data_IF_030399580750
#
_entry.id   IF_030399580750
#
_cell.length_a   1.000
_cell.length_b   1.000
_cell.length_c   1.000
_cell.angle_alpha   90.00
_cell.angle_beta   90.00
_cell.angle_gamma   90.00
#
_symmetry.space_group_name_H-M   'P 1'
#
loop_
_entity.id
_entity.type
_entity.pdbx_description
1 polymer ?
#
# COMPACT_ATOMS: atom_id res chain seq x y z
N UNK A 1 33.41 0.52 27.74
CA UNK A 1 32.30 2.05 27.85
C UNK A 1 31.99 3.10 26.62
N UNK A 2 32.82 2.23 25.65
CA UNK A 2 32.43 3.44 24.21
C UNK A 2 31.26 2.37 23.33
N UNK A 3 31.38 1.13 23.37
CA UNK A 3 30.08 0.25 22.23
C UNK A 3 28.79 0.86 23.20
N UNK A 4 28.98 0.77 24.49
CA UNK A 4 27.50 1.03 25.00
C UNK A 4 26.90 2.52 24.30
N UNK A 5 27.60 3.49 24.28
CA UNK A 5 27.09 4.99 23.49
C UNK A 5 27.03 4.61 22.61
N UNK A 6 27.57 4.08 21.33
CA UNK A 6 27.33 3.94 19.78
C UNK A 6 26.43 3.06 19.76
N UNK A 7 25.95 2.09 20.49
CA UNK A 7 24.38 1.23 20.61
C UNK A 7 23.35 2.24 20.82
N UNK A 8 23.05 3.04 22.10
CA UNK A 8 22.56 4.05 22.48
C UNK A 8 22.55 4.97 21.67
N UNK A 9 23.50 5.60 20.68
CA UNK A 9 23.60 6.44 19.69
C UNK A 9 22.76 5.77 18.64
N UNK A 10 22.69 4.98 18.27
CA UNK A 10 22.52 4.12 16.64
C UNK A 10 20.60 4.05 17.30
N UNK A 11 20.45 3.27 18.41
CA UNK A 11 19.39 3.35 18.90
C UNK A 11 18.47 4.49 18.45
N UNK A 12 19.25 5.97 19.23
CA UNK A 12 18.85 7.24 19.10
C UNK A 12 18.24 7.44 17.68
N UNK A 13 19.23 7.53 16.65
CA UNK A 13 19.40 7.70 15.31
C UNK A 13 18.07 6.97 14.75
N UNK A 14 17.62 5.76 14.51
CA UNK A 14 16.77 5.06 14.35
C UNK A 14 15.69 5.19 15.13
N UNK A 15 15.29 5.98 16.22
CA UNK A 15 14.14 6.59 16.73
C UNK A 15 13.61 7.65 16.12
N UNK A 16 14.52 8.70 15.82
CA UNK A 16 14.49 9.66 14.97
C UNK A 16 14.08 9.59 13.52
N UNK A 17 14.04 8.42 12.90
CA UNK A 17 13.29 8.29 11.90
C UNK A 17 11.75 7.62 12.25
N UNK A 18 11.36 7.73 13.22
CA UNK A 18 9.75 7.83 13.70
C UNK A 18 9.02 8.74 12.56
N UNK A 19 8.23 8.28 10.83
CA UNK A 19 7.55 8.59 10.25
C UNK A 19 6.64 9.29 11.19
N UNK A 20 6.81 10.56 11.24
CA UNK A 20 5.32 11.29 11.89
C UNK A 20 4.40 11.57 10.60
N UNK A 21 3.59 10.50 10.42
CA UNK A 21 2.06 10.60 9.79
C UNK A 21 1.55 11.33 10.56
N UNK A 22 1.21 12.19 10.13
CA UNK A 22 -0.08 13.46 10.72
C UNK A 22 -0.92 12.86 11.06
N UNK A 23 -1.60 12.53 11.98
CA UNK A 23 -2.85 12.11 12.66
C UNK A 23 -4.03 11.43 11.37
N UNK A 24 -4.69 10.93 11.16
CA UNK A 24 -5.77 10.19 9.93
C UNK A 24 -6.41 11.53 10.39
N UNK A 25 -6.80 12.63 9.32
CA UNK A 25 -7.43 13.64 10.15
C UNK A 25 -9.32 12.65 9.49
N UNK A 26 -9.96 12.92 10.66
CA UNK A 26 -11.31 11.84 10.28
C UNK A 26 -12.22 12.77 10.05
N UNK A 27 -12.44 13.48 8.52
CA UNK A 27 -12.76 14.18 7.77
C UNK A 27 -14.54 13.92 8.11
N UNK A 28 -14.96 12.81 8.72
CA UNK A 28 -16.31 12.38 9.64
C UNK A 28 -16.81 13.55 10.49
N UNK A 29 -15.86 13.53 11.88
CA UNK A 29 -15.53 15.07 12.36
C UNK A 29 -15.99 15.97 12.45
N UNK A 30 -15.55 16.32 10.92
CA UNK A 30 -15.50 18.35 10.44
C UNK A 30 -16.92 18.31 9.74
N UNK A 31 -17.02 17.38 8.87
CA UNK A 31 -18.78 17.06 8.61
C UNK A 31 -19.89 17.39 9.94
N UNK A 32 -19.33 16.52 10.87
CA UNK A 32 -20.48 16.67 11.91
C UNK A 32 -20.57 18.18 12.73
N UNK A 33 -19.49 18.33 12.71
CA UNK A 33 -19.72 20.09 13.60
C UNK A 33 -20.48 20.88 12.63
N UNK A 34 -20.25 20.88 10.70
CA UNK A 34 -21.65 21.53 10.34
C UNK A 34 -22.87 20.91 10.07
N UNK A 35 -23.38 19.79 11.19
CA UNK A 35 -24.80 19.53 11.05
C UNK A 35 -25.62 20.19 11.04
N UNK A 36 -26.71 21.29 9.99
CA UNK A 36 -27.78 21.59 10.38
C UNK A 36 -28.72 21.48 10.89
N UNK A 37 -30.08 21.64 11.65
CA UNK A 37 -31.13 20.88 12.07
C UNK A 37 -31.86 19.73 10.83
N UNK A 38 -31.40 20.26 9.66
CA UNK A 38 -31.83 19.25 8.72
C UNK A 38 -31.11 18.12 8.68
N UNK A 39 -30.20 18.01 8.97
CA UNK A 39 -28.68 17.35 8.63
C UNK A 39 -29.43 16.13 10.25
N UNK A 40 -29.28 16.54 10.84
CA UNK A 40 -29.73 15.57 11.91
C UNK A 40 -31.29 15.22 11.64
N UNK A 41 -32.09 15.49 11.34
CA UNK A 41 -33.59 14.93 11.20
C UNK A 41 -33.37 13.91 9.72
N UNK A 42 -32.70 14.18 8.76
CA UNK A 42 -32.49 13.60 7.56
C UNK A 42 -31.36 12.54 7.85
N UNK A 43 -30.71 12.52 8.95
CA UNK A 43 -30.08 10.87 9.47
C UNK A 43 -31.04 9.95 10.62
N UNK A 44 -31.69 10.97 11.40
CA UNK A 44 -32.64 9.92 11.83
C UNK A 44 -33.76 9.27 10.83
N UNK A 45 -34.57 10.33 9.91
CA UNK A 45 -35.27 9.49 8.87
C UNK A 45 -34.62 8.45 7.67
N UNK A 46 -33.16 8.51 7.60
CA UNK A 46 -33.13 7.74 6.53
C UNK A 46 -33.02 6.35 7.62
N UNK A 47 -32.52 6.28 8.96
CA UNK A 47 -32.71 5.08 9.64
C UNK A 47 -34.33 4.61 9.67
N UNK A 48 -35.48 5.27 9.91
CA UNK A 48 -36.34 5.18 10.03
C UNK A 48 -36.96 4.28 8.83
N UNK A 49 -36.60 5.20 7.44
CA UNK A 49 -36.93 4.84 6.51
C UNK A 49 -36.62 3.62 5.41
N UNK A 50 -34.57 3.06 5.68
CA UNK A 50 -34.08 1.63 5.54
C UNK A 50 -34.33 0.72 6.34
N UNK A 51 -35.63 0.91 7.09
CA UNK A 51 -36.29 -0.28 7.80
C UNK A 51 -37.30 -1.14 6.64
N UNK A 52 -37.18 -2.41 6.88
CA UNK A 52 -38.16 -3.69 6.07
C UNK A 52 -39.53 -3.48 7.05
N UNK A 53 -39.49 -2.79 8.03
CA UNK A 53 -41.00 -2.60 8.93
C UNK A 53 -41.44 -1.57 8.22
N UNK A 54 -41.24 -0.44 8.18
CA UNK A 54 -42.16 1.04 7.91
C UNK A 54 -42.54 0.28 6.53
N UNK A 55 -41.59 -0.04 5.49
CA UNK A 55 -42.50 -0.46 4.31
C UNK A 55 -43.36 -1.33 4.38
N UNK A 56 -43.28 -2.65 5.11
CA UNK A 56 -44.80 -3.45 5.88
C UNK A 56 -45.71 -2.56 6.23
N UNK A 57 -45.45 -1.78 7.10
CA UNK A 57 -46.47 -1.12 8.23
C UNK A 57 -47.41 -0.39 6.30
N UNK A 58 -46.65 0.40 5.84
CA UNK A 58 -47.04 1.40 4.84
C UNK A 58 -48.29 0.27 3.88
N UNK A 59 -47.77 -0.90 3.60
CA UNK A 59 -48.09 -1.41 2.60
C UNK A 59 -49.64 -2.09 3.77
N UNK A 60 -49.37 -2.15 4.93
CA UNK A 60 -50.78 -3.06 5.79
C UNK A 60 -51.66 -1.77 5.79
N UNK A 61 -51.24 -0.44 5.92
CA UNK A 61 -52.20 0.67 5.54
C UNK A 61 -53.15 0.77 4.74
N UNK A 62 -52.26 0.40 3.84
CA UNK A 62 -53.00 0.68 1.96
C UNK A 62 -53.95 -0.78 2.03
N UNK A 63 -53.53 -1.82 2.23
CA UNK A 63 -54.45 -2.99 2.30
C UNK A 63 -55.67 -2.73 3.22
N UNK A 64 -55.26 -2.36 4.52
CA UNK A 64 -56.67 -2.37 5.17
C UNK A 64 -57.61 -1.10 4.77
N UNK A 65 -56.65 0.27 4.09
CA UNK A 65 -57.88 1.17 3.81
C UNK A 65 -58.59 0.31 2.45
N UNK A 66 -58.10 -0.23 1.69
CA UNK A 66 -58.70 -0.83 0.31
C UNK A 66 -59.95 -1.90 0.97
N UNK A 67 -59.21 -2.75 2.09
CA UNK A 67 -60.31 -3.67 2.55
C UNK A 67 -61.33 -3.21 3.32
N UNK A 68 -61.27 -2.08 3.66
CA UNK A 68 -62.76 -1.16 4.70
C UNK A 68 -63.44 -0.59 3.40
N UNK A 69 -62.99 -0.29 2.90
CA UNK A 69 -63.14 0.49 1.44
C UNK A 69 -63.67 -0.03 0.45
N UNK A 70 -63.50 -1.23 0.31
CA UNK A 70 -64.11 -2.25 -1.16
C UNK A 70 -64.74 -3.15 -0.81
N UNK A 71 -65.06 -3.65 0.97
CA UNK A 71 -65.97 -5.00 1.61
C UNK A 71 -67.48 -3.80 1.51
N UNK A 72 -67.12 -2.85 1.80
CA UNK A 72 -68.30 -1.93 2.03
C UNK A 72 -68.55 -1.64 3.53
N UNK A 73 -67.48 -2.24 4.26
CA UNK A 73 -67.50 -2.52 5.96
C UNK A 73 -68.21 -1.10 6.98
N UNK A 74 -67.52 -0.09 5.93
CA UNK A 74 -68.20 1.52 6.54
C UNK A 74 -68.45 2.29 5.57
N UNK A 75 -69.91 2.71 5.19
CA UNK A 75 -70.47 3.50 4.42
C UNK A 75 -69.06 4.16 2.89
N UNK A 76 -69.51 3.67 1.84
CA UNK A 76 -68.39 3.62 1.35
C UNK A 76 -67.76 5.30 0.33
N UNK A 77 -67.18 5.77 1.14
CA UNK A 77 -66.09 7.07 1.48
C UNK A 77 -65.46 6.82 -0.03
N UNK A 78 -64.74 6.17 -0.27
CA UNK A 78 -63.75 5.91 -1.47
C UNK A 78 -64.30 5.12 -2.05
N UNK A 79 -65.01 4.52 -3.16
CA UNK A 79 -65.41 3.99 -4.29
C UNK A 79 -64.24 3.65 -5.16
N UNK A 80 -64.39 2.56 -5.82
CA UNK A 80 -63.23 1.92 -6.93
C UNK A 80 -63.07 2.88 -7.71
N UNK A 81 -62.68 3.73 -8.70
CA UNK A 81 -60.95 3.27 -8.80
C UNK A 81 -60.41 3.72 -7.41
N UNK A 82 -61.00 4.27 -6.34
CA UNK A 82 -60.19 5.03 -4.89
C UNK A 82 -59.53 6.42 -5.66
N UNK A 83 -60.18 7.42 -5.57
CA UNK A 83 -59.37 9.09 -6.05
C UNK A 83 -58.86 9.12 -4.80
N UNK A 84 -59.24 9.24 -3.57
CA UNK A 84 -58.72 9.98 -2.72
C UNK A 84 -57.55 9.12 -2.06
N UNK A 85 -57.21 7.78 -2.03
CA UNK A 85 -56.10 7.40 -1.73
C UNK A 85 -54.79 7.36 -3.26
N UNK A 86 -55.36 7.45 -4.02
CA UNK A 86 -54.52 7.80 -5.33
C UNK A 86 -54.21 9.00 -5.37
N UNK A 87 -54.82 10.43 -4.73
CA UNK A 87 -54.26 11.87 -4.71
C UNK A 87 -53.47 11.61 -3.65
N UNK A 88 -53.27 10.88 -2.03
CA UNK A 88 -52.90 10.96 -1.10
C UNK A 88 -51.41 10.60 -1.45
N UNK A 89 -51.26 9.24 -2.19
CA UNK A 89 -50.07 8.56 -2.55
C UNK A 89 -49.29 9.43 -3.83
N UNK A 90 -49.90 10.44 -4.66
CA UNK A 90 -49.00 11.07 -5.69
C UNK A 90 -48.74 12.14 -4.76
N UNK A 91 -48.97 12.53 -3.84
CA UNK A 91 -48.46 13.71 -2.90
C UNK A 91 -47.53 13.19 -2.37
N UNK A 92 -47.64 11.75 -1.54
CA UNK A 92 -46.55 10.93 -0.73
C UNK A 92 -45.29 10.66 -1.72
N UNK A 93 -45.13 10.70 -2.65
CA UNK A 93 -44.16 10.41 -4.08
C UNK A 93 -43.70 11.35 -4.03
N UNK A 94 -44.56 12.30 -4.00
CA UNK A 94 -43.39 14.26 -4.32
C UNK A 94 -43.05 14.70 -3.55
N UNK A 95 -43.18 14.15 -2.41
CA UNK A 95 -42.57 14.56 -0.72
C UNK A 95 -41.07 13.19 -0.62
N UNK A 96 -41.50 12.22 -1.35
CA UNK A 96 -40.49 11.21 -1.11
C UNK A 96 -39.12 11.25 -2.45
N UNK A 97 -39.52 11.89 -3.24
CA UNK A 97 -38.76 12.26 -4.35
C UNK A 97 -38.19 13.18 -3.95
N UNK A 98 -38.33 14.64 -3.57
CA UNK A 98 -37.83 15.56 -3.51
C UNK A 98 -36.82 15.37 -1.97
N UNK A 99 -37.08 14.23 -0.74
CA UNK A 99 -36.14 13.97 0.03
C UNK A 99 -35.02 12.86 -0.69
N UNK A 100 -35.18 12.16 -1.32
CA UNK A 100 -34.22 11.55 -2.47
C UNK A 100 -33.37 12.45 -3.04
N UNK A 101 -33.96 13.46 -3.28
CA UNK A 101 -32.91 14.05 -4.40
C UNK A 101 -31.83 15.17 -3.51
N UNK A 102 -32.47 15.20 -2.37
CA UNK A 102 -31.87 16.48 -1.42
C UNK A 102 -30.53 15.71 -1.11
N UNK A 103 -31.05 13.40 -0.37
CA UNK A 103 -30.30 12.49 -0.24
C UNK A 103 -28.76 12.52 -1.36
N UNK A 104 -29.54 12.53 -2.53
CA UNK A 104 -28.53 12.04 -3.97
C UNK A 104 -27.70 13.49 -3.82
N UNK A 105 -27.97 14.56 -3.58
CA UNK A 105 -27.13 16.10 -3.57
C UNK A 105 -25.79 15.90 -2.43
N UNK A 106 -26.58 15.98 -1.11
CA UNK A 106 -25.24 14.82 -0.51
C UNK A 106 -24.34 13.91 -0.78
N UNK A 107 -24.84 13.03 -1.07
CA UNK A 107 -23.75 11.98 -1.56
C UNK A 107 -23.28 12.19 -2.05
N UNK A 108 -23.33 13.32 -3.97
CA UNK A 108 -22.49 13.34 -4.88
C UNK A 108 -21.64 14.29 -4.01
N UNK A 109 -21.69 15.19 -3.06
CA UNK A 109 -20.83 16.02 -2.71
C UNK A 109 -19.74 15.71 -1.92
N UNK A 110 -20.43 14.80 -0.91
CA UNK A 110 -19.61 13.57 -0.16
C UNK A 110 -18.35 12.84 -1.59
N UNK A 111 -19.01 12.15 -2.12
CA UNK A 111 -18.36 11.71 -2.85
C UNK A 111 -17.24 12.45 -4.00
N UNK A 112 -17.56 13.69 -4.63
CA UNK A 112 -17.03 14.70 -4.72
C UNK A 112 -15.49 14.80 -3.66
N UNK A 113 -15.75 15.61 -2.48
CA UNK A 113 -14.80 15.57 -1.70
C UNK A 113 -13.73 14.52 -1.38
N UNK A 114 -14.21 13.12 -0.98
CA UNK A 114 -13.62 11.69 -1.24
C UNK A 114 -12.46 11.87 -1.97
N UNK A 115 -13.03 11.50 -3.08
CA UNK A 115 -12.45 11.85 -4.86
C UNK A 115 -11.15 12.46 -4.77
N UNK A 116 -11.32 13.91 -4.07
CA UNK A 116 -10.43 14.91 -4.06
C UNK A 116 -8.92 14.45 -3.15
N UNK A 117 -9.35 13.84 -2.03
CA UNK A 117 -8.94 13.23 -1.04
C UNK A 117 -7.69 11.96 -1.55
N UNK A 118 -8.65 10.90 -2.27
CA UNK A 118 -8.28 10.10 -2.61
C UNK A 118 -7.08 10.43 -3.80
N UNK A 119 -7.48 11.08 -4.85
CA UNK A 119 -6.29 11.92 -5.43
C UNK A 119 -5.16 12.35 -4.98
N UNK A 120 -5.43 13.13 -3.87
CA UNK A 120 -4.23 13.49 -3.34
C UNK A 120 -2.86 12.41 -2.73
N UNK A 121 -3.85 11.61 -2.03
CA UNK A 121 -3.13 10.41 -1.35
C UNK A 121 -2.26 9.61 -2.29
N UNK A 122 -3.21 9.22 -3.60
CA UNK A 122 -2.60 8.64 -5.01
C UNK A 122 -1.13 8.83 -5.05
N UNK A 123 -1.59 10.68 -5.40
CA UNK A 123 -0.32 11.22 -5.74
C UNK A 123 1.16 11.25 -5.14
N UNK A 124 0.76 11.28 -3.42
CA UNK A 124 1.43 11.08 -2.54
C UNK A 124 2.83 9.95 -2.65
N UNK A 125 1.23 8.74 -2.86
CA UNK A 125 1.68 7.02 -2.47
C UNK A 125 2.76 7.19 -4.06
N UNK A 126 1.97 7.47 -5.10
CA UNK A 126 3.59 7.52 -6.14
C UNK A 126 4.49 8.30 -5.95
N UNK A 127 4.67 9.38 -5.15
CA UNK A 127 6.16 10.22 -4.59
C UNK A 127 6.83 9.11 -4.19
N UNK A 128 6.48 8.69 -2.77
CA UNK A 128 6.97 7.76 -1.99
C UNK A 128 7.73 6.48 -2.73
N UNK A 129 6.81 5.90 -4.14
CA UNK A 129 7.28 4.74 -4.27
C UNK A 129 8.27 5.39 -5.44
N UNK A 130 8.33 6.72 -6.02
CA UNK A 130 9.66 7.35 -6.44
C UNK A 130 10.68 6.91 -6.03
N UNK A 131 10.52 7.66 -4.48
CA UNK A 131 11.38 7.47 -3.59
C UNK A 131 12.29 6.49 -3.19
N UNK A 132 11.52 5.14 -2.80
CA UNK A 132 12.07 3.95 -2.64
C UNK A 132 12.07 3.32 -4.14
N UNK A 133 11.81 3.66 -4.81
CA UNK A 133 13.11 2.92 -6.38
C UNK A 133 13.84 3.61 -6.32
N UNK A 134 14.31 4.80 -6.43
CA UNK A 134 15.45 5.48 -6.53
C UNK A 134 15.97 5.12 -5.37
N UNK A 135 15.94 4.84 -4.32
CA UNK A 135 16.47 4.30 -2.99
C UNK A 135 17.18 2.91 -3.54
N UNK A 136 16.50 1.63 -4.13
CA UNK A 136 17.34 0.42 -4.55
C UNK A 136 17.76 0.44 -5.64
N UNK A 137 17.56 1.66 -6.28
CA UNK A 137 18.38 1.56 -7.97
C UNK A 137 19.75 2.54 -7.21
N UNK A 138 19.97 2.58 -5.74
CA UNK A 138 20.88 3.82 -5.45
C UNK A 138 22.18 2.06 -4.53
N UNK A 139 20.96 1.47 -3.68
CA UNK A 139 21.53 0.05 -3.09
C UNK A 139 22.08 -0.88 -4.72
N UNK A 140 21.54 -0.84 -5.69
CA UNK A 140 22.05 -1.74 -6.69
C UNK A 140 23.24 -1.06 -6.66
N UNK A 141 22.92 0.10 -7.03
CA UNK A 141 24.76 0.79 -7.98
C UNK A 141 25.79 0.39 -6.35
N UNK A 142 25.46 0.64 -5.56
CA UNK A 142 26.72 -0.11 -4.52
C UNK A 142 26.62 -1.20 -4.38
N UNK A 143 25.37 -2.19 -4.77
CA UNK A 143 26.16 -3.57 -4.72
C UNK A 143 26.86 -3.92 -5.77
N UNK A 144 26.82 -3.66 -7.12
CA UNK A 144 27.69 -3.62 -8.49
C UNK A 144 28.91 -3.33 -7.87
N UNK A 145 29.26 -1.97 -7.37
CA UNK A 145 30.00 -1.23 -7.04
C UNK A 145 31.44 -2.36 -6.00
N UNK A 146 30.92 -3.19 -4.97
CA UNK A 146 31.26 -4.00 -4.00
C UNK A 146 31.59 -5.41 -4.80
N UNK A 147 31.03 -5.66 -5.43
CA UNK A 147 30.92 -6.94 -6.34
C UNK A 147 32.25 -6.74 -7.19
N UNK A 148 32.56 -5.74 -8.24
CA UNK A 148 33.17 -5.15 -8.83
C UNK A 148 34.92 -5.22 -8.20
N UNK A 149 34.85 -4.40 -6.79
CA UNK A 149 35.67 -4.11 -5.72
C UNK A 149 36.27 -5.29 -5.26
N UNK A 150 35.54 -6.67 -5.11
CA UNK A 150 35.49 -7.96 -4.64
C UNK A 150 36.62 -9.07 -5.84
N UNK A 151 35.96 -8.81 -7.30
CA UNK A 151 36.98 -9.25 -8.37
C UNK A 151 38.06 -8.88 -8.80
N UNK A 152 37.90 -7.59 -8.65
CA UNK A 152 39.23 -6.84 -8.35
C UNK A 152 40.49 -7.90 -7.26
N UNK A 153 39.88 -7.80 -5.97
CA UNK A 153 40.71 -8.35 -5.00
C UNK A 153 41.30 -9.74 -5.33
N UNK A 154 40.10 -10.17 -5.68
CA UNK A 154 40.48 -11.55 -5.97
C UNK A 154 41.81 -11.76 -7.44
N UNK A 155 41.25 -11.00 -8.29
CA UNK A 155 42.88 -11.03 -9.15
C UNK A 155 44.25 -10.58 -8.58
N UNK A 156 43.74 -9.49 -7.90
CA UNK A 156 45.03 -9.37 -7.17
C UNK A 156 46.12 -10.71 -6.33
N UNK A 157 44.79 -10.94 -5.42
CA UNK A 157 45.87 -12.34 -4.79
C UNK A 157 46.17 -13.39 -5.75
N UNK A 158 45.62 -13.75 -6.72
CA UNK A 158 45.87 -14.77 -7.88
C UNK A 158 47.13 -14.21 -8.59
N UNK A 159 47.29 -12.76 -8.82
CA UNK A 159 48.17 -12.15 -8.78
C UNK A 159 50.11 -11.95 -8.22
N UNK A 160 49.63 -12.00 -6.66
CA UNK A 160 50.75 -12.03 -5.63
C UNK A 160 50.67 -13.42 -5.47
N UNK A 161 50.25 -14.71 -5.63
CA UNK A 161 50.33 -16.15 -5.73
C UNK A 161 51.26 -16.49 -6.67
N UNK A 162 51.12 -16.12 -7.84
CA UNK A 162 51.77 -16.17 -8.78
C UNK A 162 53.43 -15.80 -9.13
N UNK A 163 53.05 -14.52 -8.51
CA UNK A 163 54.73 -13.72 -8.16
C UNK A 163 55.43 -14.27 -7.16
N UNK A 164 55.04 -14.78 -5.93
CA UNK A 164 55.50 -15.96 -4.73
C UNK A 164 56.15 -16.86 -5.37
N UNK A 165 55.16 -18.20 -6.13
CA UNK A 165 55.28 -18.96 -7.18
C UNK A 165 56.66 -18.98 -7.78
N UNK A 166 56.93 -17.97 -8.63
CA UNK A 166 58.08 -18.08 -9.50
C UNK A 166 59.39 -17.10 -8.53
N UNK A 167 58.78 -16.36 -7.66
CA UNK A 167 60.08 -16.05 -6.45
C UNK A 167 60.87 -17.41 -5.88
N UNK A 168 59.70 -18.26 -5.34
CA UNK A 168 60.27 -19.24 -5.15
C UNK A 168 60.65 -20.18 -5.64
N UNK A 169 60.88 -20.33 -7.32
CA UNK A 169 60.77 -21.60 -8.13
C UNK A 169 62.41 -20.60 -8.79
N UNK A 170 62.75 -19.23 -8.32
CA UNK A 170 63.89 -18.42 -8.68
C UNK A 170 65.01 -18.54 -7.57
N UNK A 171 64.02 -19.14 -6.40
CA UNK A 171 65.39 -19.37 -5.24
C UNK A 171 66.26 -20.24 -4.84
N UNK A 172 64.85 -21.87 -5.42
CA UNK A 172 65.80 -22.75 -5.59
C UNK A 172 66.95 -22.67 -6.62
N UNK A 173 67.95 -22.80 -6.12
CA UNK A 173 69.25 -23.28 -6.98
C UNK A 173 68.95 -24.09 -7.79
N UNK A 174 69.98 -23.84 -8.97
CA UNK A 174 69.47 -25.33 -10.04
C UNK A 174 70.32 -26.64 -9.80
N UNK A 175 69.74 -27.33 -9.68
CA UNK A 175 70.43 -28.90 -9.68
C UNK A 175 71.46 -29.23 -10.18
N UNK A 176 72.94 -28.94 -9.60
CA UNK A 176 74.05 -29.68 -10.28
C UNK A 176 73.94 -30.81 -10.63
N UNK A 177 73.94 -30.49 -12.52
CA UNK A 177 74.63 -31.86 -13.41
C UNK A 177 76.23 -32.32 -13.50
N UNK A 178 76.49 -33.25 -12.95
CA UNK A 178 77.52 -33.62 -12.35
C UNK A 178 78.82 -33.83 -13.68
N UNK A 179 80.26 -33.14 -13.27
CA UNK A 179 81.19 -32.61 -13.82
C UNK A 179 82.18 -33.58 -14.89
N UNK A 180 82.87 -33.11 -15.18
CA UNK A 180 83.68 -33.69 -16.61
C UNK A 180 84.35 -35.10 -16.68
N UNK A 181 83.82 -36.31 -17.39
CA UNK A 181 84.38 -37.58 -17.05
C UNK A 181 85.76 -37.63 -17.75
N UNK A 182 86.96 -37.32 -16.53
CA UNK A 182 88.41 -37.49 -17.14
C UNK A 182 88.75 -39.14 -17.15
N UNK A 183 88.76 -39.92 -18.36
CA UNK A 183 89.02 -41.13 -18.41
C UNK A 183 90.69 -41.61 -18.32
N UNK A 184 91.25 -42.38 -17.10
CA UNK A 184 92.43 -42.34 -16.90
C UNK A 184 93.51 -42.81 -18.30
N UNK A 185 94.54 -42.87 -18.65
CA UNK A 185 95.13 -43.16 -19.54
C UNK A 185 95.76 -44.47 -19.70
N UNK A 186 95.27 -45.16 -21.30
CA UNK A 186 95.54 -46.57 -21.61
C UNK A 186 97.16 -46.32 -21.79
N UNK A 187 97.58 -47.01 -21.37
CA UNK A 187 99.09 -47.54 -21.94
C UNK A 187 99.31 -48.76 -23.09
N UNK A 188 100.15 -48.08 -24.16
CA UNK A 188 100.51 -49.18 -24.77
C UNK A 188 101.59 -50.12 -24.38
N UNK A 189 101.61 -51.21 -25.14
CA UNK A 189 102.87 -52.16 -24.86
C UNK A 189 103.07 -52.34 -26.34
N UNK A 190 104.42 -51.63 -27.02
CA UNK A 190 105.43 -52.27 -28.28
C UNK A 190 105.63 -53.49 -27.79
N UNK A 191 105.54 -54.87 -28.86
CA UNK A 191 106.92 -54.44 -30.24
C UNK A 191 106.07 -53.59 -31.68
#
# INVERSE_FOLDING_TARGET
>A
MSIAREIEDIARDLIKHQHDHPPVRDLNREVERRLTFADRVADDFSRLVGSWIFVLVQVGIMVIWIGLNALNLIHPWDRYPFLFLNFILSLEVAVWVSVVLMALNRLSDRDRIRAQHDFELDIKAEEELKALMNHLMHQDEILLQIVNRLDRGDREMKRLARRLEQAIESTEPPAAKPGPTERPPISVPAP
#
